data_IF_162024648200
#
_entry.id   IF_162024648200
#
_cell.length_a   1.000
_cell.length_b   1.000
_cell.length_c   1.000
_cell.angle_alpha   90.00
_cell.angle_beta   90.00
_cell.angle_gamma   90.00
#
_symmetry.space_group_name_H-M   'P 1'
#
loop_
_entity.id
_entity.type
_entity.pdbx_description
1 polymer ?
#
# COMPACT_ATOMS: atom_id res chain seq x y z
N UNK A 1 -83.20 -7.20 160.76
CA UNK A 1 -82.72 -7.14 159.20
C UNK A 1 -81.24 -7.59 159.58
N UNK A 2 -81.12 -8.58 159.33
CA UNK A 2 -81.91 -10.30 159.49
C UNK A 2 -80.75 -12.03 159.34
N UNK A 3 -81.09 -12.51 159.87
CA UNK A 3 -80.87 -14.34 159.31
C UNK A 3 -79.45 -14.43 158.66
N UNK A 4 -79.53 -15.95 158.90
CA UNK A 4 -79.59 -17.04 159.52
C UNK A 4 -79.02 -17.93 159.09
N UNK A 5 -78.59 -18.94 160.02
CA UNK A 5 -77.79 -20.52 160.04
C UNK A 5 -76.18 -20.33 159.07
N UNK A 6 -75.59 -21.72 159.33
CA UNK A 6 -75.12 -23.21 160.62
C UNK A 6 -74.18 -23.91 160.14
N UNK A 7 -73.48 -23.97 161.74
CA UNK A 7 -72.75 -25.39 162.03
C UNK A 7 -71.44 -25.59 161.10
N UNK A 8 -70.42 -26.27 161.41
CA UNK A 8 -70.15 -26.47 163.39
C UNK A 8 -68.68 -27.12 163.34
N UNK A 9 -68.34 -27.35 164.79
CA UNK A 9 -67.39 -28.12 165.19
C UNK A 9 -65.84 -27.13 165.26
N UNK A 10 -65.24 -27.18 166.43
CA UNK A 10 -64.86 -27.31 167.76
C UNK A 10 -64.19 -28.86 167.29
N UNK A 11 -62.76 -28.60 168.42
CA UNK A 11 -62.35 -27.99 169.73
C UNK A 11 -61.05 -28.42 170.35
N UNK A 12 -60.50 -27.72 171.04
CA UNK A 12 -60.20 -26.78 172.73
C UNK A 12 -58.91 -26.13 172.86
N UNK A 13 -58.40 -25.15 173.07
CA UNK A 13 -58.40 -24.50 174.58
C UNK A 13 -58.59 -25.76 175.96
N UNK A 14 -57.58 -25.52 177.14
CA UNK A 14 -56.67 -24.70 177.89
C UNK A 14 -55.83 -24.99 179.17
N UNK A 15 -55.53 -24.17 179.74
CA UNK A 15 -54.65 -24.46 180.91
C UNK A 15 -55.36 -24.61 182.67
N UNK A 16 -55.59 -24.30 183.45
CA UNK A 16 -55.75 -24.30 184.97
C UNK A 16 -54.72 -25.02 185.98
N UNK A 17 -54.25 -24.41 186.93
CA UNK A 17 -54.68 -23.02 187.67
C UNK A 17 -53.32 -23.11 188.85
N UNK A 18 -53.17 -22.18 189.73
CA UNK A 18 -54.09 -21.60 190.56
C UNK A 18 -52.97 -20.41 191.15
N UNK A 19 -53.74 -19.60 191.80
CA UNK A 19 -52.58 -18.59 192.77
C UNK A 19 -52.35 -18.41 194.33
N UNK A 20 -51.69 -18.29 195.30
CA UNK A 20 -51.37 -18.31 196.12
C UNK A 20 -51.88 -17.33 197.60
N UNK A 21 -52.90 -17.23 198.67
CA UNK A 21 -53.12 -16.08 199.50
C UNK A 21 -51.95 -16.79 200.51
N UNK A 22 -51.18 -16.14 201.09
CA UNK A 22 -49.95 -15.88 202.23
C UNK A 22 -49.10 -17.54 201.81
N UNK A 23 -48.05 -17.42 201.17
CA UNK A 23 -46.54 -17.24 201.81
C UNK A 23 -45.98 -16.51 200.67
N UNK A 24 -44.50 -15.57 201.49
CA UNK A 24 -43.74 -15.11 200.58
C UNK A 24 -43.74 -14.59 199.13
N UNK A 25 -44.51 -13.20 198.34
CA UNK A 25 -43.79 -12.24 197.91
C UNK A 25 -42.89 -12.47 196.41
N UNK A 26 -42.75 -13.32 196.16
CA UNK A 26 -41.71 -13.56 194.67
C UNK A 26 -42.12 -12.69 193.65
N UNK A 27 -43.75 -12.74 193.54
CA UNK A 27 -44.52 -12.73 192.09
C UNK A 27 -44.89 -10.90 191.71
N UNK A 28 -43.52 -10.28 192.71
CA UNK A 28 -43.83 -8.54 191.82
C UNK A 28 -42.62 -8.72 190.78
N UNK A 29 -41.70 -9.81 190.70
CA UNK A 29 -40.90 -9.60 189.68
C UNK A 29 -41.21 -10.41 188.35
N UNK A 30 -41.97 -11.53 188.74
CA UNK A 30 -42.55 -11.87 187.17
C UNK A 30 -43.46 -11.01 186.26
N UNK A 31 -44.41 -10.10 187.37
CA UNK A 31 -44.96 -9.43 186.31
C UNK A 31 -44.32 -8.20 185.39
N UNK A 32 -43.04 -7.52 186.21
CA UNK A 32 -42.14 -6.57 185.58
C UNK A 32 -41.62 -7.03 184.95
N UNK A 33 -41.26 -8.69 184.51
CA UNK A 33 -40.40 -9.19 183.63
C UNK A 33 -40.97 -9.68 182.72
N UNK A 34 -42.66 -9.67 182.55
CA UNK A 34 -43.50 -10.24 181.64
C UNK A 34 -44.03 -9.24 180.48
N UNK A 35 -44.07 -8.00 180.94
CA UNK A 35 -44.31 -6.64 180.42
C UNK A 35 -42.97 -5.98 179.92
N UNK A 36 -41.55 -6.37 180.45
CA UNK A 36 -40.47 -6.18 179.65
C UNK A 36 -40.42 -7.14 178.65
N UNK A 37 -40.08 -8.49 178.81
CA UNK A 37 -40.39 -9.34 177.59
C UNK A 37 -41.64 -8.75 176.35
N UNK A 38 -43.04 -8.68 176.76
CA UNK A 38 -43.70 -8.53 175.64
C UNK A 38 -43.11 -7.74 175.02
N UNK A 39 -42.60 -5.87 175.64
CA UNK A 39 -42.20 -5.00 175.00
C UNK A 39 -40.85 -5.55 174.06
N UNK A 40 -40.05 -6.04 174.69
CA UNK A 40 -38.97 -6.62 173.68
C UNK A 40 -39.55 -7.45 172.20
N UNK A 41 -40.20 -8.12 172.52
CA UNK A 41 -40.69 -8.94 171.46
C UNK A 41 -41.92 -8.06 170.46
N UNK A 42 -42.16 -7.07 171.15
CA UNK A 42 -42.75 -5.71 169.95
C UNK A 42 -41.64 -4.93 169.40
N UNK A 43 -40.64 -4.83 169.76
CA UNK A 43 -39.28 -4.15 169.08
C UNK A 43 -38.76 -5.03 168.58
N UNK A 44 -38.85 -6.34 168.48
CA UNK A 44 -38.12 -7.34 167.95
C UNK A 44 -38.66 -7.67 166.73
N UNK A 45 -40.05 -7.50 166.51
CA UNK A 45 -40.83 -7.96 165.55
C UNK A 45 -40.56 -6.93 164.04
N UNK A 46 -40.72 -5.42 164.90
CA UNK A 46 -40.59 -3.97 164.00
C UNK A 46 -39.39 -3.82 163.85
N UNK A 47 -38.72 -4.31 164.55
CA UNK A 47 -36.76 -4.49 164.07
C UNK A 47 -36.60 -5.58 163.02
N UNK A 48 -37.00 -6.52 163.15
CA UNK A 48 -37.54 -7.74 161.44
C UNK A 48 -38.28 -6.85 160.49
N UNK A 49 -39.25 -6.17 160.42
CA UNK A 49 -40.02 -5.68 159.70
C UNK A 49 -39.11 -4.66 159.27
N UNK A 50 -38.46 -3.94 159.57
CA UNK A 50 -37.36 -2.73 159.49
C UNK A 50 -36.37 -3.71 158.65
N UNK A 51 -36.01 -4.10 159.38
CA UNK A 51 -34.04 -4.79 158.30
C UNK A 51 -35.17 -6.03 157.20
N UNK A 52 -35.88 -6.65 157.37
CA UNK A 52 -36.99 -6.81 155.78
C UNK A 52 -37.02 -5.90 154.75
N UNK A 53 -37.53 -5.08 155.58
CA UNK A 53 -37.38 -3.92 154.32
C UNK A 53 -36.45 -3.43 153.83
N UNK A 54 -35.04 -3.13 154.68
CA UNK A 54 -33.58 -2.85 154.17
C UNK A 54 -33.22 -3.77 153.64
N UNK A 55 -33.65 -4.99 153.71
CA UNK A 55 -33.14 -6.31 152.38
C UNK A 55 -33.85 -6.16 151.48
N UNK A 56 -35.09 -6.14 151.18
CA UNK A 56 -35.96 -5.44 150.61
C UNK A 56 -35.48 -4.61 149.35
N UNK A 57 -35.24 -3.60 149.41
CA UNK A 57 -34.64 -2.23 149.12
C UNK A 57 -33.36 -2.34 148.44
N UNK A 58 -32.57 -3.08 149.57
CA UNK A 58 -31.11 -3.63 149.31
C UNK A 58 -31.27 -4.12 148.21
N UNK A 59 -32.06 -5.26 147.81
CA UNK A 59 -32.37 -6.71 147.12
C UNK A 59 -32.75 -5.82 145.49
N UNK A 60 -34.05 -5.07 145.71
CA UNK A 60 -34.28 -4.19 144.35
C UNK A 60 -33.45 -3.38 143.99
N UNK A 61 -32.02 -2.74 144.49
CA UNK A 61 -31.31 -2.20 144.41
C UNK A 61 -30.36 -2.69 143.44
N UNK A 62 -29.58 -3.93 144.27
CA UNK A 62 -28.73 -4.98 143.78
C UNK A 62 -29.18 -5.56 142.30
N UNK A 63 -30.81 -5.77 142.55
CA UNK A 63 -31.21 -6.20 141.10
C UNK A 63 -31.46 -4.88 140.25
N UNK A 64 -31.93 -3.33 140.71
CA UNK A 64 -31.83 -2.97 139.43
C UNK A 64 -30.15 -2.45 138.94
N UNK A 65 -29.58 -2.18 139.77
CA UNK A 65 -27.99 -1.55 139.85
C UNK A 65 -27.17 -3.08 138.81
N UNK A 66 -27.60 -4.43 138.76
CA UNK A 66 -27.14 -5.53 138.06
C UNK A 66 -27.71 -5.65 136.87
N UNK A 67 -29.19 -4.91 136.81
CA UNK A 67 -30.07 -4.84 135.11
C UNK A 67 -29.44 -3.54 134.35
N UNK A 68 -28.80 -2.48 135.39
CA UNK A 68 -28.54 -1.41 134.72
C UNK A 68 -26.81 -1.84 134.48
N UNK A 69 -25.87 -2.38 134.75
CA UNK A 69 -24.99 -3.11 134.79
C UNK A 69 -25.04 -3.93 133.12
N UNK A 70 -25.53 -4.85 133.49
CA UNK A 70 -26.05 -6.07 132.04
C UNK A 70 -26.20 -5.49 131.08
N UNK A 71 -27.68 -4.52 130.96
CA UNK A 71 -27.84 -3.75 129.76
C UNK A 71 -26.88 -2.35 129.93
N UNK A 72 -25.92 -2.30 130.57
CA UNK A 72 -24.39 -1.29 130.15
C UNK A 72 -24.22 -1.53 129.58
N UNK A 73 -23.86 -3.26 129.88
CA UNK A 73 -22.52 -4.25 129.33
C UNK A 73 -23.20 -4.78 127.68
N UNK A 74 -24.37 -5.06 127.25
CA UNK A 74 -25.33 -4.99 126.28
C UNK A 74 -25.22 -3.39 125.42
N UNK A 75 -25.83 -2.49 126.03
CA UNK A 75 -25.51 -1.66 125.41
C UNK A 75 -23.95 -1.18 124.70
N UNK A 76 -22.90 -1.18 125.31
CA UNK A 76 -21.96 -1.07 124.76
C UNK A 76 -21.06 -2.20 124.00
N UNK A 77 -21.82 -3.88 124.46
CA UNK A 77 -21.09 -4.52 122.79
C UNK A 77 -22.11 -4.31 121.37
N UNK A 78 -22.83 -3.49 121.84
CA UNK A 78 -24.29 -3.16 120.85
C UNK A 78 -23.52 -1.94 119.98
N UNK A 79 -22.70 -0.89 120.70
CA UNK A 79 -22.33 -0.06 120.47
C UNK A 79 -20.52 0.16 119.64
N UNK A 80 -20.25 -1.18 120.38
CA UNK A 80 -18.65 -1.90 119.67
C UNK A 80 -19.42 -2.42 118.45
N UNK A 81 -20.82 -3.30 117.91
CA UNK A 81 -21.12 -4.04 116.68
C UNK A 81 -21.40 -2.82 116.01
N UNK A 82 -21.87 -1.82 116.31
CA UNK A 82 -22.92 -0.90 115.44
C UNK A 82 -21.61 0.10 114.49
N UNK A 83 -20.76 0.27 115.68
CA UNK A 83 -19.17 1.19 115.03
C UNK A 83 -18.11 0.12 114.39
N UNK A 84 -18.21 -1.23 114.68
CA UNK A 84 -17.94 -2.34 114.00
C UNK A 84 -18.71 -2.23 112.31
N UNK A 85 -19.82 -2.27 112.42
CA UNK A 85 -20.70 -2.23 111.05
C UNK A 85 -20.91 -0.99 110.44
N UNK A 86 -20.44 0.07 110.86
CA UNK A 86 -20.47 1.27 110.20
C UNK A 86 -19.30 1.55 110.05
N UNK A 87 -17.43 0.85 110.46
CA UNK A 87 -16.22 0.63 109.47
C UNK A 87 -16.58 -0.37 108.38
N UNK A 88 -17.23 -1.70 108.38
CA UNK A 88 -17.44 -2.15 107.40
C UNK A 88 -18.08 -1.71 106.46
N UNK A 89 -19.42 -0.86 107.05
CA UNK A 89 -19.87 -0.61 105.96
C UNK A 89 -18.92 1.06 105.00
N UNK A 90 -18.35 1.87 105.63
CA UNK A 90 -17.48 2.83 105.09
C UNK A 90 -16.37 2.13 104.38
N UNK A 91 -15.85 0.86 104.81
CA UNK A 91 -14.59 -0.10 103.88
C UNK A 91 -15.66 -0.07 102.54
N UNK A 92 -16.37 -1.12 102.50
CA UNK A 92 -17.61 -1.41 101.29
C UNK A 92 -17.92 -0.37 100.80
N UNK A 93 -18.44 1.19 100.48
CA UNK A 93 -18.38 2.23 99.95
C UNK A 93 -17.31 2.95 99.67
N UNK A 94 -16.09 2.58 100.33
CA UNK A 94 -14.85 3.29 99.60
C UNK A 94 -14.41 2.10 98.48
N UNK A 95 -14.43 0.07 98.56
CA UNK A 95 -14.08 -0.66 97.83
C UNK A 95 -14.81 -0.45 96.71
N UNK A 96 -16.62 0.09 97.01
CA UNK A 96 -17.55 0.48 95.76
C UNK A 96 -17.10 1.33 94.83
N UNK A 97 -17.09 2.74 95.50
CA UNK A 97 -16.85 3.90 94.99
C UNK A 97 -14.97 3.96 94.07
N UNK A 98 -14.03 2.67 94.39
CA UNK A 98 -13.21 2.57 93.78
C UNK A 98 -13.05 1.50 92.73
N UNK A 99 -13.93 0.91 92.97
CA UNK A 99 -14.61 -0.01 91.69
C UNK A 99 -15.20 0.28 90.85
N UNK A 100 -15.93 1.81 90.98
CA UNK A 100 -16.78 2.00 90.27
C UNK A 100 -15.88 3.10 89.69
N UNK A 101 -15.03 4.37 89.98
CA UNK A 101 -14.39 4.80 89.70
C UNK A 101 -13.38 4.19 88.35
N UNK A 102 -12.56 2.92 88.76
CA UNK A 102 -11.85 1.87 88.15
C UNK A 102 -13.19 1.53 86.62
N UNK A 103 -14.44 1.25 86.78
CA UNK A 103 -15.20 0.93 85.58
C UNK A 103 -15.63 1.87 84.91
N UNK A 104 -15.87 3.27 85.60
CA UNK A 104 -15.76 4.70 84.47
C UNK A 104 -14.49 4.71 83.83
N UNK A 105 -13.50 4.73 84.44
CA UNK A 105 -11.68 4.84 83.56
C UNK A 105 -12.03 3.60 82.57
N UNK A 106 -11.96 2.31 82.89
CA UNK A 106 -11.96 1.62 81.54
C UNK A 106 -13.03 2.08 80.64
N UNK A 107 -14.55 2.50 80.96
CA UNK A 107 -15.46 2.75 79.63
C UNK A 107 -15.21 3.92 79.13
N UNK A 108 -14.56 5.15 79.73
CA UNK A 108 -13.67 5.90 79.39
C UNK A 108 -12.81 5.73 77.87
N UNK A 109 -11.68 4.86 78.60
CA UNK A 109 -11.01 4.57 77.67
C UNK A 109 -10.97 3.44 76.37
N UNK A 110 -12.25 3.04 76.95
CA UNK A 110 -12.71 1.27 75.59
C UNK A 110 -13.78 3.60 74.90
N UNK A 111 -14.26 3.78 74.91
CA UNK A 111 -14.95 4.57 74.44
C UNK A 111 -13.76 5.60 73.56
N UNK A 112 -12.87 5.96 74.05
CA UNK A 112 -11.84 6.36 73.47
C UNK A 112 -11.05 5.71 72.13
N UNK A 113 -10.88 4.27 72.46
CA UNK A 113 -10.45 3.51 71.66
C UNK A 113 -11.50 3.27 70.56
N UNK A 114 -12.75 3.17 71.20
CA UNK A 114 -13.93 2.90 70.08
C UNK A 114 -14.19 4.36 69.26
N UNK A 115 -13.76 5.29 69.59
CA UNK A 115 -13.53 6.81 68.67
C UNK A 115 -12.13 6.70 67.65
N UNK A 116 -11.08 6.23 68.01
CA UNK A 116 -10.16 6.51 67.16
C UNK A 116 -10.41 4.97 65.78
N UNK A 117 -10.90 3.91 66.47
CA UNK A 117 -11.19 2.66 65.57
C UNK A 117 -12.26 3.41 64.33
N UNK A 118 -13.18 3.80 65.21
CA UNK A 118 -14.54 4.67 64.19
C UNK A 118 -13.46 5.98 62.65
N UNK A 119 -12.87 6.11 63.73
CA UNK A 119 -12.09 7.36 62.52
C UNK A 119 -11.12 6.78 61.52
N UNK A 120 -10.97 5.19 62.13
CA UNK A 120 -9.52 4.43 61.45
C UNK A 120 -10.45 3.94 60.03
N UNK A 121 -11.66 3.65 60.53
CA UNK A 121 -12.79 2.73 59.86
C UNK A 121 -13.19 4.28 58.37
N UNK A 122 -13.78 5.47 58.89
CA UNK A 122 -13.80 6.34 57.99
C UNK A 122 -12.83 6.28 56.93
N UNK A 123 -11.85 6.50 57.31
CA UNK A 123 -10.65 7.02 56.59
C UNK A 123 -10.00 5.70 55.29
N UNK A 124 -10.41 4.49 55.68
CA UNK A 124 -10.09 3.75 55.47
C UNK A 124 -11.50 3.53 54.32
N UNK A 125 -12.81 3.36 54.63
CA UNK A 125 -13.53 3.82 53.50
C UNK A 125 -13.74 4.73 52.46
N UNK A 126 -13.03 5.61 52.87
CA UNK A 126 -12.65 6.88 52.26
C UNK A 126 -11.65 6.43 50.76
N UNK A 127 -10.46 5.74 51.92
CA UNK A 127 -9.61 5.12 50.91
C UNK A 127 -9.44 4.32 49.88
N UNK A 128 -10.79 3.33 50.23
CA UNK A 128 -11.25 2.00 49.35
C UNK A 128 -12.26 2.63 48.48
N UNK A 129 -13.37 3.72 48.86
CA UNK A 129 -13.72 4.02 47.54
C UNK A 129 -12.55 5.40 46.43
N UNK A 130 -12.13 5.79 46.74
CA UNK A 130 -10.77 6.73 46.09
C UNK A 130 -9.83 5.31 45.02
N UNK A 131 -10.30 4.27 45.72
CA UNK A 131 -8.80 3.58 44.80
C UNK A 131 -9.59 2.79 44.18
N UNK A 132 -10.94 2.50 44.27
CA UNK A 132 -12.16 2.14 43.30
C UNK A 132 -12.20 2.86 42.51
N UNK A 133 -12.64 4.47 42.65
CA UNK A 133 -12.78 5.05 41.56
C UNK A 133 -11.14 4.82 40.53
N UNK A 134 -10.29 5.02 41.02
CA UNK A 134 -8.94 4.62 40.52
C UNK A 134 -8.70 3.94 39.65
N UNK A 135 -9.64 2.60 39.68
CA UNK A 135 -9.11 1.19 38.94
C UNK A 135 -10.00 1.41 38.09
N UNK A 136 -11.46 1.95 38.25
CA UNK A 136 -11.91 2.11 37.10
C UNK A 136 -11.72 2.78 36.27
N UNK A 137 -11.37 3.99 36.62
CA UNK A 137 -10.88 5.05 35.22
C UNK A 137 -9.81 4.34 34.95
N UNK A 138 -8.21 3.43 35.52
CA UNK A 138 -7.71 2.60 34.63
C UNK A 138 -8.80 1.68 33.87
N UNK A 139 -9.58 0.79 34.20
CA UNK A 139 -10.36 -0.30 33.26
C UNK A 139 -10.73 0.50 32.33
N UNK A 140 -11.10 1.99 31.91
CA UNK A 140 -11.56 2.51 31.06
C UNK A 140 -10.35 3.02 29.69
N UNK A 141 -9.39 3.12 30.66
CA UNK A 141 -8.37 3.59 30.03
C UNK A 141 -7.33 2.45 29.28
N UNK A 142 -7.54 1.10 29.86
CA UNK A 142 -7.28 -0.07 29.21
C UNK A 142 -8.29 -0.54 27.40
N UNK A 143 -9.37 -0.23 28.09
CA UNK A 143 -10.37 -0.26 27.31
C UNK A 143 -10.03 0.50 25.48
N UNK A 144 -10.06 1.86 25.96
CA UNK A 144 -9.98 2.64 25.13
C UNK A 144 -8.53 2.13 24.46
N UNK A 145 -7.28 1.84 25.43
CA UNK A 145 -5.48 1.43 24.49
C UNK A 145 -6.27 0.48 23.87
N UNK A 146 -6.88 -0.45 24.03
CA UNK A 146 -7.41 -2.33 23.73
C UNK A 146 -7.45 -1.52 22.37
N UNK A 147 -8.88 -0.58 22.26
CA UNK A 147 -9.72 -0.52 20.60
C UNK A 147 -8.34 0.33 19.86
N UNK A 148 -7.49 1.16 20.45
CA UNK A 148 -6.77 2.08 19.63
C UNK A 148 -5.64 0.97 19.40
N UNK A 149 -4.89 -0.20 19.60
CA UNK A 149 -3.77 -0.76 19.01
C UNK A 149 -5.07 -1.86 18.05
N UNK A 150 -6.49 -2.34 18.47
CA UNK A 150 -7.21 -3.25 17.23
C UNK A 150 -7.12 -2.33 16.08
N UNK A 151 -7.55 -1.23 16.29
CA UNK A 151 -7.83 0.02 14.81
C UNK A 151 -5.93 -0.15 14.69
N UNK A 152 -4.93 -0.09 15.06
CA UNK A 152 -3.65 0.02 14.48
C UNK A 152 -3.26 -1.00 14.02
N UNK A 153 -4.09 -2.29 14.21
CA UNK A 153 -3.69 -3.49 13.59
C UNK A 153 -4.50 -3.51 12.56
N UNK A 154 -5.52 -3.09 12.31
CA UNK A 154 -6.20 -3.28 11.23
C UNK A 154 -5.65 -2.00 9.60
N UNK A 155 -5.29 -1.34 10.33
CA UNK A 155 -4.48 -0.34 9.71
C UNK A 155 -3.27 -1.23 9.07
N UNK A 156 -2.55 -1.61 9.62
CA UNK A 156 -0.92 -2.21 9.57
C UNK A 156 -1.52 -3.48 8.85
N UNK A 157 -2.70 -3.61 8.72
CA UNK A 157 -2.96 -5.16 7.80
C UNK A 157 -3.28 -4.61 6.66
N UNK A 158 -3.80 -3.24 6.61
CA UNK A 158 -4.42 -2.77 4.94
C UNK A 158 -3.39 -2.47 4.24
N UNK A 159 -2.39 -1.78 5.07
CA UNK A 159 -0.83 -1.45 4.49
C UNK A 159 -0.20 -2.64 3.83
N UNK A 160 0.13 -3.72 4.68
CA UNK A 160 0.71 -5.06 4.34
C UNK A 160 -0.26 -5.28 2.89
N UNK A 161 -1.76 -5.47 2.96
CA UNK A 161 -2.39 -5.49 1.92
C UNK A 161 -2.59 -4.77 0.42
N UNK A 162 -2.13 -3.36 0.80
CA UNK A 162 -1.79 -2.78 -0.37
C UNK A 162 -0.40 -2.94 -1.03
N UNK A 163 0.65 -3.21 0.42
CA UNK A 163 2.19 -3.27 -0.17
C UNK A 163 2.35 -4.42 -1.02
N UNK A 164 1.60 -5.31 -0.41
CA UNK A 164 1.48 -6.64 -1.29
C UNK A 164 0.84 -6.58 -3.09
N UNK A 165 0.00 -5.77 -3.10
CA UNK A 165 -0.61 -5.43 -4.24
C UNK A 165 0.20 -4.66 -5.13
N UNK A 166 0.79 -3.70 -4.78
CA UNK A 166 1.91 -2.93 -5.09
C UNK A 166 3.23 -3.24 -5.66
N UNK A 167 3.62 -4.45 -5.20
CA UNK A 167 4.81 -5.07 -5.31
C UNK A 167 3.94 -6.41 -6.59
N UNK A 168 2.96 -6.71 -7.12
CA UNK A 168 2.25 -7.53 -7.83
C UNK A 168 2.54 -6.73 -8.90
N UNK A 169 2.02 -5.33 -8.23
CA UNK A 169 1.76 -4.68 -9.96
C UNK A 169 3.77 -3.81 -10.55
N UNK A 170 4.10 -3.96 -9.50
CA UNK A 170 5.70 -3.75 -9.97
C UNK A 170 6.24 -5.37 -10.76
N UNK A 171 5.79 -6.26 -10.55
CA UNK A 171 6.35 -7.82 -10.99
C UNK A 171 5.86 -7.51 -12.52
N UNK A 172 4.29 -7.15 -12.36
CA UNK A 172 3.90 -7.42 -14.24
C UNK A 172 4.44 -5.87 -14.84
N UNK A 173 4.68 -5.21 -14.34
CA UNK A 173 4.87 -3.58 -15.42
C UNK A 173 6.57 -4.13 -15.46
N UNK A 174 7.24 -4.40 -14.82
CA UNK A 174 8.52 -5.46 -15.23
C UNK A 174 8.83 -6.63 -15.93
N UNK A 175 7.49 -7.49 -16.21
CA UNK A 175 7.59 -8.48 -17.07
C UNK A 175 6.89 -8.09 -18.54
N UNK A 176 6.30 -6.44 -18.39
CA UNK A 176 5.86 -6.33 -19.73
C UNK A 176 6.68 -5.37 -20.99
N UNK A 177 7.89 -4.65 -19.24
CA UNK A 177 8.99 -3.79 -19.76
C UNK A 177 10.42 -4.98 -20.80
N UNK A 178 10.27 -6.25 -20.07
CA UNK A 178 10.62 -7.02 -20.78
C UNK A 178 10.56 -7.71 -21.81
N UNK A 179 9.00 -8.01 -22.15
CA UNK A 179 8.26 -8.34 -23.34
C UNK A 179 8.62 -7.40 -24.41
N UNK A 180 8.77 -6.05 -24.32
CA UNK A 180 8.92 -5.01 -24.60
C UNK A 180 10.18 -5.11 -25.51
N UNK A 181 10.94 -4.82 -24.35
CA UNK A 181 12.59 -4.93 -24.61
C UNK A 181 12.88 -5.86 -25.68
N UNK A 182 12.47 -7.12 -25.71
CA UNK A 182 12.51 -8.83 -26.72
C UNK A 182 11.95 -7.92 -28.04
N UNK A 183 10.30 -7.53 -27.94
CA UNK A 183 9.67 -7.34 -29.21
C UNK A 183 10.66 -5.86 -29.63
N UNK A 184 11.17 -4.85 -28.99
CA UNK A 184 12.00 -3.73 -29.54
C UNK A 184 13.42 -4.45 -30.04
N UNK A 185 13.91 -5.27 -29.73
CA UNK A 185 15.20 -5.97 -30.27
C UNK A 185 14.54 -6.65 -31.64
N UNK A 186 13.96 -7.53 -31.65
CA UNK A 186 13.28 -8.29 -32.71
C UNK A 186 13.04 -7.05 -34.07
N UNK A 187 11.99 -6.00 -33.79
CA UNK A 187 11.99 -5.17 -34.87
C UNK A 187 13.16 -4.57 -35.16
N UNK A 188 14.16 -4.22 -34.46
CA UNK A 188 15.36 -3.63 -34.87
C UNK A 188 16.26 -4.54 -35.40
N UNK A 189 16.30 -5.82 -35.41
CA UNK A 189 17.08 -6.88 -35.81
C UNK A 189 16.23 -6.91 -37.56
N UNK A 190 14.89 -7.05 -37.54
CA UNK A 190 14.38 -7.20 -38.60
C UNK A 190 14.47 -5.74 -39.42
N UNK A 191 14.49 -4.92 -38.88
CA UNK A 191 15.08 -3.47 -39.46
C UNK A 191 16.08 -3.68 -40.20
N UNK A 192 17.45 -3.82 -39.53
CA UNK A 192 18.61 -4.37 -40.33
C UNK A 192 18.81 -4.72 -41.18
N UNK A 193 17.75 -6.04 -41.71
CA UNK A 193 18.06 -7.09 -42.13
C UNK A 193 17.03 -6.36 -43.70
N UNK A 194 16.24 -5.75 -43.65
CA UNK A 194 15.72 -4.96 -44.46
C UNK A 194 16.28 -4.03 -44.99
N UNK A 195 17.19 -3.17 -44.31
CA UNK A 195 18.04 -2.25 -45.11
C UNK A 195 18.87 -3.03 -46.08
N UNK A 196 19.93 -4.01 -45.51
CA UNK A 196 21.03 -4.57 -46.38
C UNK A 196 20.07 -5.60 -47.26
N UNK A 197 18.89 -6.10 -47.39
CA UNK A 197 17.89 -6.33 -48.65
C UNK A 197 17.78 -5.05 -49.82
N UNK A 198 17.32 -3.46 -49.15
CA UNK A 198 17.63 -2.69 -49.78
C UNK A 198 18.65 -2.42 -50.44
N UNK A 199 19.54 -2.12 -49.85
CA UNK A 199 20.95 -1.99 -50.44
C UNK A 199 21.84 -2.81 -51.47
N UNK A 200 21.74 -3.97 -51.16
CA UNK A 200 21.50 -5.27 -52.34
C UNK A 200 20.73 -4.98 -53.15
N UNK A 201 19.29 -5.10 -53.20
CA UNK A 201 18.46 -4.65 -54.37
C UNK A 201 19.02 -3.31 -55.02
N UNK A 202 19.61 -2.03 -54.47
CA UNK A 202 19.85 -0.96 -54.83
C UNK A 202 21.33 -1.29 -55.91
N UNK A 203 22.06 -1.80 -55.60
CA UNK A 203 23.44 -2.65 -56.09
C UNK A 203 23.07 -3.44 -57.51
N UNK A 204 22.15 -4.78 -57.20
CA UNK A 204 21.65 -5.28 -58.34
C UNK A 204 21.26 -4.74 -59.60
N UNK A 205 20.19 -3.78 -58.91
CA UNK A 205 19.16 -2.38 -60.06
C UNK A 205 20.58 -1.56 -60.81
N UNK A 206 21.04 -1.18 -59.98
CA UNK A 206 22.24 -0.41 -60.60
C UNK A 206 23.40 -1.11 -62.11
N UNK A 207 23.55 -2.71 -61.15
CA UNK A 207 24.08 -3.47 -62.27
C UNK A 207 23.81 -3.70 -63.55
N UNK A 208 22.31 -4.30 -63.27
CA UNK A 208 21.25 -4.28 -64.66
C UNK A 208 21.04 -3.14 -65.44
N UNK A 209 20.95 -1.83 -64.84
CA UNK A 209 21.28 -0.52 -65.49
C UNK A 209 21.97 -0.49 -66.76
N UNK A 210 23.27 -0.73 -65.88
CA UNK A 210 24.73 -0.91 -66.64
C UNK A 210 24.68 -1.61 -67.59
N UNK A 211 24.93 -2.99 -67.16
CA UNK A 211 24.26 -4.05 -68.70
C UNK A 211 23.43 -4.07 -69.55
N UNK A 212 22.25 -3.43 -69.27
CA UNK A 212 21.26 -2.76 -70.45
C UNK A 212 21.69 -1.90 -71.06
N UNK A 213 22.76 -0.23 -70.83
CA UNK A 213 23.37 0.59 -71.17
C UNK A 213 24.45 -0.01 -71.92
N UNK A 214 25.05 -1.43 -71.44
CA UNK A 214 26.00 -1.79 -72.21
C UNK A 214 25.42 -2.43 -73.55
N UNK A 215 24.32 -3.10 -73.58
CA UNK A 215 23.43 -3.72 -74.37
C UNK A 215 23.20 -3.22 -75.42
N UNK A 216 22.15 -2.14 -74.88
CA UNK A 216 21.81 -0.96 -76.01
C UNK A 216 23.20 0.07 -76.66
N UNK A 217 24.41 0.60 -76.26
CA UNK A 217 25.41 0.58 -76.86
C UNK A 217 25.55 -0.38 -78.50
N UNK A 218 25.77 -1.64 -77.88
CA UNK A 218 26.51 -3.09 -78.58
C UNK A 218 25.28 -2.83 -79.84
N UNK A 219 24.12 -2.71 -79.50
CA UNK A 219 22.85 -2.60 -80.56
C UNK A 219 23.08 -1.82 -81.35
N UNK A 220 23.67 -0.33 -81.11
CA UNK A 220 23.70 0.81 -81.67
C UNK A 220 25.04 0.45 -82.77
N UNK A 221 25.85 -0.10 -82.61
CA UNK A 221 27.46 -0.27 -82.78
C UNK A 221 26.87 -1.29 -84.22
N UNK A 222 26.26 -2.56 -83.74
CA UNK A 222 25.54 -3.59 -84.37
C UNK A 222 24.71 -2.96 -85.75
N UNK A 223 23.63 -1.71 -85.63
CA UNK A 223 23.42 -1.15 -86.33
C UNK A 223 23.56 -0.21 -87.40
N UNK A 224 25.55 0.11 -86.73
CA UNK A 224 25.62 0.90 -87.72
C UNK A 224 26.58 0.23 -88.74
N UNK A 225 27.93 -0.35 -88.07
CA UNK A 225 28.29 -1.51 -88.88
C UNK A 225 27.52 -2.35 -89.46
N UNK A 226 26.22 -2.89 -89.45
CA UNK A 226 25.50 -3.06 -90.60
C UNK A 226 24.37 -2.14 -91.57
N UNK A 227 24.99 -0.48 -91.48
CA UNK A 227 24.56 0.44 -92.30
C UNK A 227 25.90 0.58 -93.03
N UNK A 228 26.88 0.25 -93.18
CA UNK A 228 28.65 0.50 -93.63
C UNK A 228 28.35 -0.77 -94.47
N UNK A 229 28.15 -2.05 -93.53
CA UNK A 229 28.38 -2.90 -94.52
C UNK A 229 27.27 -3.37 -95.72
N UNK A 230 26.40 -2.83 -95.21
CA UNK A 230 25.12 -2.60 -96.50
C UNK A 230 25.54 -1.00 -97.67
N UNK A 231 26.38 -0.30 -97.17
CA UNK A 231 26.73 0.81 -97.93
C UNK A 231 27.67 -0.22 -99.10
N UNK A 232 29.12 -1.00 -98.65
CA UNK A 232 29.98 -1.73 -98.93
C UNK A 232 29.47 -2.80 -100.13
N UNK A 233 28.08 -3.61 -99.83
CA UNK A 233 27.45 -4.24 -100.21
C UNK A 233 27.13 -3.72 -101.81
N UNK A 234 26.62 -2.62 -102.01
CA UNK A 234 26.09 -2.20 -102.57
C UNK A 234 27.14 -1.67 -103.65
N UNK A 235 27.87 -0.46 -103.42
CA UNK A 235 29.49 -0.43 -103.79
C UNK A 235 30.24 -2.08 -104.55
N UNK A 236 30.02 -2.85 -104.12
CA UNK A 236 30.47 -4.15 -104.56
C UNK A 236 29.31 -4.70 -105.42
N UNK A 237 28.47 -4.80 -105.53
CA UNK A 237 27.51 -5.53 -106.04
C UNK A 237 27.63 -4.53 -107.93
N UNK A 238 28.04 -3.29 -107.36
CA UNK A 238 28.11 -2.19 -108.68
C UNK A 238 29.77 -2.72 -109.24
N UNK A 239 30.39 -2.92 -108.44
CA UNK A 239 31.53 -3.05 -109.38
C UNK A 239 31.43 -4.61 -110.04
N UNK A 240 30.66 -5.79 -109.27
CA UNK A 240 30.25 -7.22 -109.81
C UNK A 240 29.64 -6.66 -111.07
N UNK A 241 28.68 -5.62 -110.71
CA UNK A 241 27.74 -5.56 -112.11
C UNK A 241 28.52 -5.52 -113.33
N UNK A 242 29.65 -4.29 -113.16
CA UNK A 242 30.44 -4.02 -114.02
C UNK A 242 31.15 -4.60 -114.86
N UNK A 243 31.71 -6.42 -113.84
CA UNK A 243 32.76 -7.01 -114.55
C UNK A 243 31.51 -8.54 -115.05
N UNK A 244 30.90 -8.46 -114.73
CA UNK A 244 30.01 -9.59 -115.44
C UNK A 244 29.06 -9.72 -116.65
N UNK A 245 28.63 -8.45 -116.93
CA UNK A 245 27.83 -7.97 -118.02
C UNK A 245 28.50 -8.34 -119.74
N UNK A 246 28.10 -8.19 -120.27
CA UNK A 246 28.78 -8.74 -121.83
C UNK A 246 29.36 -7.91 -122.33
N UNK A 247 30.07 -8.25 -123.02
CA UNK A 247 31.16 -7.15 -123.88
C UNK A 247 30.10 -5.77 -124.65
N UNK A 248 30.52 -4.60 -124.93
CA UNK A 248 29.97 -3.72 -125.29
C UNK A 248 30.08 -4.19 -127.45
N UNK A 249 29.06 -4.77 -127.50
CA UNK A 249 29.34 -4.75 -129.07
C UNK A 249 28.14 -4.04 -130.07
N UNK A 250 28.91 -3.54 -131.29
CA UNK A 250 28.25 -3.25 -132.16
C UNK A 250 27.17 -3.67 -133.35
N UNK A 251 27.03 -5.31 -132.89
CA UNK A 251 26.15 -6.25 -133.52
C UNK A 251 24.58 -6.13 -133.54
N UNK A 252 24.21 -5.76 -134.12
CA UNK A 252 22.34 -5.87 -134.49
C UNK A 252 22.09 -4.38 -132.90
N UNK A 253 22.97 -3.63 -133.45
CA UNK A 253 22.77 -1.94 -132.56
C UNK A 253 21.94 -0.57 -133.41
N UNK A 254 21.55 0.31 -133.11
CA UNK A 254 21.35 1.47 -134.14
C UNK A 254 22.82 2.43 -133.81
N UNK A 255 24.34 1.79 -134.73
CA UNK A 255 25.19 2.53 -134.91
C UNK A 255 25.26 3.95 -135.17
N UNK A 256 25.25 5.10 -134.09
CA UNK A 256 25.51 6.12 -134.74
C UNK A 256 27.22 6.46 -134.92
N UNK A 257 27.77 7.26 -135.21
CA UNK A 257 28.71 7.66 -135.53
C UNK A 257 28.83 9.27 -135.34
N UNK A 258 29.79 9.88 -134.01
CA UNK A 258 29.73 11.44 -133.58
C UNK A 258 31.41 11.57 -134.16
N UNK A 259 31.95 11.92 -134.62
CA UNK A 259 33.22 12.64 -135.17
C UNK A 259 33.33 13.90 -133.95
N UNK A 260 34.04 14.28 -132.71
CA UNK A 260 34.60 15.16 -132.35
C UNK A 260 35.84 15.93 -132.74
N UNK A 261 35.62 17.03 -132.68
CA UNK A 261 37.12 17.96 -133.41
C UNK A 261 37.43 18.91 -133.07
N UNK A 262 38.37 20.45 -132.72
CA UNK A 262 38.75 21.45 -132.31
C UNK A 262 39.32 21.94 -133.47
N UNK A 263 39.20 23.06 -134.35
CA UNK A 263 39.44 23.34 -135.72
C UNK A 263 39.67 25.07 -135.71
N UNK A 264 40.77 25.47 -135.53
CA UNK A 264 40.93 26.78 -135.55
C UNK A 264 40.54 27.39 -134.35
N UNK A 265 41.03 26.75 -133.24
CA UNK A 265 39.99 27.35 -131.75
C UNK A 265 37.91 26.95 -131.61
N UNK A 266 37.85 26.36 -132.83
CA UNK A 266 36.15 25.87 -132.65
C UNK A 266 35.98 24.56 -132.06
N UNK A 267 35.12 24.47 -131.33
CA UNK A 267 34.74 23.03 -131.33
C UNK A 267 33.82 22.35 -132.61
N UNK A 268 33.91 21.42 -133.46
CA UNK A 268 33.57 21.15 -134.55
C UNK A 268 32.68 19.62 -134.23
N UNK A 269 31.83 19.05 -134.23
CA UNK A 269 30.77 18.24 -133.96
C UNK A 269 30.26 17.71 -135.46
N UNK A 270 30.65 16.48 -136.05
CA UNK A 270 30.33 15.81 -137.15
C UNK A 270 29.71 14.57 -136.89
N UNK A 271 28.42 14.97 -137.33
CA UNK A 271 27.32 13.45 -137.05
C UNK A 271 27.14 12.57 -137.93
N UNK A 272 26.67 11.37 -137.96
CA UNK A 272 26.61 10.51 -138.56
C UNK A 272 25.15 9.65 -138.54
N UNK A 273 24.43 9.14 -139.20
CA UNK A 273 22.76 8.72 -138.48
C UNK A 273 22.70 7.57 -139.06
N UNK A 274 22.33 6.71 -138.21
CA UNK A 274 22.46 5.16 -138.33
C UNK A 274 21.53 4.61 -140.20
N UNK A 275 22.66 3.95 -140.77
CA UNK A 275 22.62 3.72 -142.23
C UNK A 275 22.66 5.10 -142.98
N UNK A 276 22.87 6.23 -142.75
CA UNK A 276 23.68 6.91 -143.37
C UNK A 276 24.90 6.72 -143.78
N UNK A 277 25.69 6.93 -145.28
CA UNK A 277 26.82 7.10 -145.59
C UNK A 277 28.04 8.64 -145.22
N UNK A 278 27.06 9.81 -145.14
CA UNK A 278 27.80 11.18 -145.31
C UNK A 278 27.67 11.45 -143.28
N UNK A 279 28.60 12.40 -143.39
CA UNK A 279 28.83 13.13 -141.79
C UNK A 279 28.51 14.81 -142.25
N UNK A 280 26.84 14.81 -141.34
CA UNK A 280 26.48 16.50 -141.24
C UNK A 280 27.49 17.13 -140.28
N UNK A 281 27.72 18.87 -140.34
CA UNK A 281 28.16 18.74 -139.08
C UNK A 281 26.97 19.78 -138.22
N UNK A 282 26.83 19.33 -137.23
CA UNK A 282 25.82 20.01 -136.32
C UNK A 282 26.20 20.72 -135.13
N UNK A 283 25.54 21.41 -134.21
CA UNK A 283 25.77 22.30 -133.17
C UNK A 283 25.74 20.94 -131.98
N UNK A 284 26.15 21.13 -130.55
CA UNK A 284 25.61 20.12 -129.36
C UNK A 284 24.28 20.07 -129.25
N UNK A 285 23.57 21.38 -129.54
CA UNK A 285 22.58 21.20 -128.93
C UNK A 285 21.01 20.23 -129.90
N UNK A 286 21.55 20.47 -131.37
CA UNK A 286 21.41 19.39 -132.39
C UNK A 286 21.27 17.88 -132.26
N UNK A 287 23.15 17.44 -132.00
CA UNK A 287 23.36 16.31 -131.42
C UNK A 287 22.40 15.55 -130.19
N UNK A 288 22.71 16.37 -129.49
CA UNK A 288 22.04 15.76 -127.93
C UNK A 288 20.21 15.90 -128.31
N UNK A 289 19.10 16.89 -129.27
CA UNK A 289 18.43 16.48 -129.65
C UNK A 289 18.01 15.52 -130.69
N UNK A 290 18.69 15.24 -131.51
CA UNK A 290 18.93 13.69 -132.47
C UNK A 290 19.01 12.33 -131.51
N UNK A 291 20.20 12.54 -130.76
CA UNK A 291 20.40 11.18 -129.63
C UNK A 291 19.60 11.23 -128.99
N UNK A 292 18.53 12.09 -128.12
CA UNK A 292 17.39 11.98 -127.33
C UNK A 292 16.51 11.66 -128.15
N UNK A 293 16.00 11.97 -129.40
CA UNK A 293 15.34 11.54 -130.33
C UNK A 293 15.46 9.75 -130.29
N UNK A 294 16.37 9.40 -131.04
CA UNK A 294 16.48 8.11 -131.03
C UNK A 294 16.54 7.00 -129.63
N UNK A 295 16.87 7.65 -128.71
CA UNK A 295 17.27 7.27 -127.13
C UNK A 295 15.62 6.63 -127.13
N UNK A 296 14.68 8.30 -127.54
CA UNK A 296 13.42 8.03 -127.30
C UNK A 296 12.49 7.01 -127.90
N UNK A 297 12.94 6.51 -129.08
CA UNK A 297 12.32 5.44 -130.15
C UNK A 297 12.78 4.58 -130.14
N UNK A 298 14.11 4.07 -129.28
CA UNK A 298 14.59 2.71 -129.70
C UNK A 298 15.51 2.19 -128.06
N UNK A 299 15.65 3.10 -127.21
CA UNK A 299 15.94 2.67 -126.04
C UNK A 299 17.43 2.32 -125.75
N UNK A 300 17.70 1.00 -125.73
CA UNK A 300 18.43 0.12 -125.03
C UNK A 300 19.20 -0.36 -126.11
N UNK A 301 18.71 0.25 -127.61
CA UNK A 301 19.89 -0.39 -128.80
C UNK A 301 20.44 1.00 -129.48
N UNK A 302 20.44 1.54 -129.10
CA UNK A 302 21.58 2.91 -129.29
C UNK A 302 23.18 2.60 -129.25
N UNK A 303 24.02 2.30 -130.44
CA UNK A 303 25.57 2.63 -129.87
C UNK A 303 26.16 3.74 -130.52
N UNK A 304 27.05 4.31 -129.81
CA UNK A 304 27.23 5.61 -129.66
C UNK A 304 29.22 5.31 -130.36
N UNK A 305 29.37 5.87 -131.63
CA UNK A 305 30.66 5.54 -132.08
C UNK A 305 31.19 6.82 -131.76
N UNK A 306 31.99 7.17 -130.77
CA UNK A 306 32.67 8.65 -131.17
C UNK A 306 33.95 7.88 -131.67
N UNK A 307 34.20 9.30 -132.63
CA UNK A 307 35.58 9.79 -133.14
C UNK A 307 36.31 10.19 -133.06
N UNK A 308 37.03 10.34 -132.46
CA UNK A 308 38.48 11.61 -131.98
C UNK A 308 39.90 11.69 -133.56
N UNK A 309 40.18 12.10 -134.01
CA UNK A 309 41.25 12.73 -135.37
C UNK A 309 41.87 12.05 -134.27
N UNK A 310 43.69 12.30 -135.11
CA UNK A 310 44.59 12.11 -134.54
C UNK A 310 44.84 13.72 -134.34
N UNK A 311 44.15 14.75 -135.52
CA UNK A 311 44.87 16.11 -135.73
C UNK A 311 43.82 16.58 -135.34
N UNK A 312 43.15 16.40 -134.28
CA UNK A 312 42.01 16.78 -133.68
C UNK A 312 42.01 17.96 -132.47
N UNK A 313 43.14 18.30 -132.28
CA UNK A 313 43.16 19.72 -132.02
C UNK A 313 42.44 20.04 -129.91
N UNK A 314 41.99 18.63 -129.60
CA UNK A 314 41.53 18.39 -128.52
C UNK A 314 42.68 18.29 -127.24
N UNK A 315 42.31 18.55 -126.18
CA UNK A 315 42.49 18.44 -124.98
C UNK A 315 42.18 16.41 -124.54
N UNK A 316 43.12 15.89 -123.81
CA UNK A 316 42.50 14.55 -123.51
C UNK A 316 41.16 14.76 -122.52
N UNK A 317 41.32 15.24 -121.32
CA UNK A 317 39.72 16.13 -120.89
C UNK A 317 39.03 16.29 -121.61
N UNK A 318 38.88 17.22 -122.29
CA UNK A 318 38.25 17.97 -123.31
C UNK A 318 37.39 16.40 -124.39
N UNK A 319 38.08 15.88 -124.82
CA UNK A 319 37.55 14.57 -125.87
C UNK A 319 37.72 13.43 -124.61
N UNK A 320 37.91 13.19 -123.46
CA UNK A 320 37.56 11.92 -122.59
C UNK A 320 35.80 12.62 -122.25
N UNK A 321 35.54 13.97 -121.96
CA UNK A 321 34.46 14.64 -121.02
C UNK A 321 33.49 14.62 -122.11
N UNK A 322 34.12 14.81 -123.04
CA UNK A 322 32.73 14.36 -124.03
C UNK A 322 32.21 13.33 -124.59
N UNK A 323 33.40 12.18 -124.37
CA UNK A 323 33.17 10.86 -124.67
C UNK A 323 32.17 9.88 -123.70
N UNK A 324 32.87 10.18 -122.58
CA UNK A 324 31.83 9.68 -121.63
C UNK A 324 30.70 10.39 -121.35
N UNK A 325 30.21 11.98 -121.22
CA UNK A 325 28.77 12.64 -121.25
C UNK A 325 27.64 11.61 -122.70
N UNK A 326 28.58 11.50 -123.93
CA UNK A 326 27.77 10.92 -124.90
C UNK A 326 27.76 9.37 -124.54
N UNK A 327 28.56 8.70 -123.75
CA UNK A 327 28.05 7.43 -123.51
C UNK A 327 27.17 7.15 -122.22
N UNK A 328 27.44 7.32 -121.17
CA UNK A 328 26.42 7.69 -120.09
C UNK A 328 24.92 8.27 -120.28
N UNK A 329 24.67 9.02 -121.26
CA UNK A 329 23.63 10.09 -121.17
C UNK A 329 22.71 8.91 -123.13
N UNK A 330 23.46 8.55 -124.04
CA UNK A 330 23.16 7.86 -125.12
C UNK A 330 23.35 6.06 -125.23
N UNK A 331 24.80 5.95 -125.05
CA UNK A 331 25.03 4.73 -125.44
C UNK A 331 24.38 3.60 -124.38
N UNK A 332 23.24 2.56 -125.19
CA UNK A 332 22.82 1.31 -124.93
C UNK A 332 23.79 0.67 -123.32
N UNK A 333 24.79 0.29 -123.42
CA UNK A 333 26.01 0.16 -122.77
C UNK A 333 26.06 0.69 -121.04
N UNK A 334 26.30 1.77 -120.92
CA UNK A 334 26.88 3.28 -120.44
C UNK A 334 25.56 3.46 -119.20
N UNK A 335 24.21 3.23 -119.81
CA UNK A 335 23.35 4.08 -118.88
C UNK A 335 22.82 3.12 -117.76
N UNK A 336 23.26 2.15 -117.43
CA UNK A 336 22.91 1.35 -116.16
C UNK A 336 23.99 1.88 -115.34
N UNK A 337 25.27 1.87 -115.22
CA UNK A 337 26.12 2.40 -114.62
C UNK A 337 26.13 3.91 -114.28
N UNK A 338 25.46 4.52 -115.13
CA UNK A 338 24.89 5.67 -115.11
C UNK A 338 24.03 6.50 -114.32
N UNK A 339 22.82 5.22 -114.12
CA UNK A 339 21.85 5.06 -113.11
C UNK A 339 22.10 4.39 -111.78
N UNK A 340 22.71 3.30 -111.59
CA UNK A 340 23.32 3.11 -110.36
C UNK A 340 24.14 3.90 -109.45
N UNK A 341 25.20 4.35 -110.20
CA UNK A 341 26.20 5.28 -109.49
C UNK A 341 25.60 6.91 -109.26
N UNK A 342 24.33 6.85 -109.62
CA UNK A 342 23.46 7.94 -108.68
C UNK A 342 22.99 8.11 -107.28
N UNK A 343 22.68 6.19 -107.53
CA UNK A 343 21.73 5.55 -106.44
C UNK A 343 23.05 4.84 -105.29
N UNK A 344 23.91 5.74 -105.30
CA UNK A 344 25.13 5.67 -103.92
C UNK A 344 25.30 7.56 -103.60
N UNK A 345 24.90 8.29 -104.27
CA UNK A 345 25.18 9.84 -103.94
C UNK A 345 24.22 10.57 -103.94
N UNK A 346 23.12 10.12 -103.25
CA UNK A 346 21.34 10.80 -102.94
C UNK A 346 21.31 9.81 -101.66
#
# INVERSE_FOLDING_TARGET
MDNSFVDLRLNHHAAQAEEGFWPSFTDIMTVILMIFMLAMVVLLIRNMELLDQLRSTMAAEQEAMELVKTTGEENQTLEERLLSREYELSMMRMQLMRSEEQQEAAIASQLHQISSLSRERDDLESNVTRLTHDKDDLNILVTRLTHDKDNLNVQVTRLTTDTNRLQLQIDDATRSIENLTEDMNRVSSRHALTQDELDSLRTSFRAQSEELAQAQAKNVDADQTLADLKIDFQALKIKYDKLVRPARTSRDKFVVVVRFAKIKGQLVIDYKAPGSESFKTVSRKQLDQSLTRLKAHKANQLYVKVIIPKNSGLSYNEAWTFTNQMHKKYDYYFQEDAKKERMINE
#
